data_IF_358710944938
#
_entry.id   IF_358710944938
#
_cell.length_a   1.000
_cell.length_b   1.000
_cell.length_c   1.000
_cell.angle_alpha   90.00
_cell.angle_beta   90.00
_cell.angle_gamma   90.00
#
_symmetry.space_group_name_H-M   'P 1'
#
loop_
_entity.id
_entity.type
_entity.pdbx_description
1 polymer ?
#
# COMPACT_ATOMS: atom_id res chain seq x y z
N UNK A 1 12.77 -5.17 10.23
CA UNK A 1 12.99 -5.92 8.98
C UNK A 1 14.04 -5.38 7.63
N UNK A 2 14.08 -6.50 6.96
CA UNK A 2 15.33 -6.53 5.88
C UNK A 2 14.60 -5.94 5.00
N UNK A 3 15.19 -4.90 4.19
CA UNK A 3 14.59 -4.21 2.57
C UNK A 3 14.02 -5.50 1.47
N UNK A 4 14.77 -6.67 2.02
CA UNK A 4 14.00 -8.10 1.11
C UNK A 4 13.13 -8.53 1.27
N UNK A 5 11.92 -8.10 2.72
CA UNK A 5 10.48 -8.46 2.90
C UNK A 5 9.43 -7.74 2.04
N UNK A 6 9.94 -6.12 1.52
CA UNK A 6 9.18 -5.72 0.85
C UNK A 6 9.48 -6.10 -0.33
N UNK A 7 10.03 -6.36 -0.90
CA UNK A 7 9.94 -6.94 -2.24
C UNK A 7 9.70 -8.47 -2.58
N UNK A 8 9.84 -9.03 -1.56
CA UNK A 8 8.68 -10.26 -1.65
C UNK A 8 7.41 -10.05 -0.84
N UNK A 9 6.56 -9.46 -0.67
CA UNK A 9 5.54 -8.79 -0.64
C UNK A 9 4.86 -8.46 -2.07
N UNK A 10 5.85 -7.19 -2.49
CA UNK A 10 5.30 -6.91 -4.18
C UNK A 10 5.04 -8.13 -5.06
N UNK A 11 6.23 -8.83 -5.07
CA UNK A 11 5.87 -10.11 -6.01
C UNK A 11 4.78 -10.69 -5.57
N UNK A 12 4.30 -11.14 -4.84
CA UNK A 12 3.04 -11.86 -4.19
C UNK A 12 1.90 -11.39 -4.37
N UNK A 13 1.74 -9.75 -4.40
CA UNK A 13 0.50 -9.38 -4.59
C UNK A 13 0.73 -9.14 -6.04
N UNK A 14 1.93 -8.96 -6.96
CA UNK A 14 1.77 -9.42 -8.30
C UNK A 14 1.14 -10.69 -8.69
N UNK A 15 1.64 -11.58 -8.44
CA UNK A 15 1.00 -12.74 -8.81
C UNK A 15 0.25 -13.42 -8.30
N UNK A 16 -0.82 -12.83 -7.39
CA UNK A 16 -2.01 -12.62 -6.77
C UNK A 16 -2.78 -11.80 -7.79
N UNK A 17 -2.45 -10.49 -8.34
CA UNK A 17 -3.59 -9.82 -8.79
C UNK A 17 -3.70 -10.11 -10.31
N UNK A 18 -2.75 -10.82 -10.95
CA UNK A 18 -2.60 -11.76 -12.58
C UNK A 18 -3.43 -13.30 -12.57
N UNK A 19 -3.70 -14.11 -11.54
CA UNK A 19 -4.31 -15.06 -11.26
C UNK A 19 -5.65 -14.58 -11.05
N UNK A 20 -6.27 -13.62 -10.21
CA UNK A 20 -7.57 -12.97 -9.78
C UNK A 20 -8.32 -11.70 -10.78
N UNK A 21 -9.06 -12.13 -10.96
CA UNK A 21 -10.03 -10.81 -11.63
C UNK A 21 -10.90 -10.10 -10.27
N UNK A 22 -11.12 -9.01 -10.30
CA UNK A 22 -12.21 -8.33 -9.11
C UNK A 22 -11.32 -8.99 -7.86
N UNK A 23 -9.99 -9.20 -7.49
CA UNK A 23 -9.71 -9.18 -6.29
C UNK A 23 -9.52 -8.46 -4.87
N UNK A 24 -9.41 -8.63 -3.45
CA UNK A 24 -9.14 -7.36 -2.94
C UNK A 24 -8.10 -7.89 -2.04
N UNK A 25 -6.89 -7.05 -1.65
CA UNK A 25 -5.97 -6.60 -1.15
C UNK A 25 -5.88 -5.75 -0.04
N UNK A 26 -5.60 -6.23 1.07
CA UNK A 26 -5.41 -5.75 2.29
C UNK A 26 -3.93 -5.84 2.91
N UNK A 27 -3.55 -4.26 2.68
CA UNK A 27 -1.80 -4.34 3.12
C UNK A 27 -2.09 -3.69 4.87
N UNK A 28 -2.05 -4.31 5.88
CA UNK A 28 -1.86 -4.32 7.32
C UNK A 28 -0.53 -3.49 7.30
N UNK A 29 -0.99 -2.79 8.73
CA UNK A 29 0.42 -2.57 9.09
C UNK A 29 1.62 -1.30 8.53
N UNK A 30 0.97 -0.40 7.46
CA UNK A 30 1.73 0.43 6.66
C UNK A 30 2.44 0.97 7.72
N UNK A 31 1.70 1.51 9.19
CA UNK A 31 2.60 2.41 10.11
C UNK A 31 4.00 1.34 10.41
N UNK A 32 4.23 -0.02 9.97
CA UNK A 32 5.43 -0.48 10.49
C UNK A 32 6.26 -0.46 9.40
N UNK A 33 5.70 -0.49 7.79
CA UNK A 33 6.62 -0.25 6.95
C UNK A 33 7.21 1.59 7.11
N UNK A 34 7.01 2.53 7.59
CA UNK A 34 6.71 3.66 7.44
C UNK A 34 8.15 4.13 8.54
N UNK A 35 7.47 3.22 9.66
CA UNK A 35 9.08 3.22 11.07
C UNK A 35 10.17 2.48 10.26
N UNK A 36 10.06 1.59 9.65
CA UNK A 36 11.35 0.62 9.26
C UNK A 36 11.97 1.21 7.82
N UNK A 37 11.36 2.36 7.08
CA UNK A 37 11.44 2.76 5.64
C UNK A 37 11.87 4.40 5.60
N UNK A 38 11.99 4.73 4.89
CA UNK A 38 11.57 6.17 4.46
C UNK A 38 9.92 6.24 3.99
N UNK A 39 9.59 7.16 4.24
CA UNK A 39 7.66 7.88 4.11
C UNK A 39 8.17 7.74 2.10
N UNK A 40 8.80 8.26 1.26
CA UNK A 40 9.06 8.22 0.36
C UNK A 40 9.59 6.40 -0.58
N UNK A 41 9.36 5.93 -0.41
CA UNK A 41 9.82 4.45 -0.33
C UNK A 41 8.63 3.77 -0.20
N UNK A 42 7.75 3.82 0.66
CA UNK A 42 6.46 3.21 1.33
C UNK A 42 5.62 3.75 0.31
N UNK A 43 5.71 4.82 0.02
CA UNK A 43 4.66 5.99 -0.95
C UNK A 43 4.67 4.89 -2.41
N UNK A 44 5.75 5.14 -2.68
CA UNK A 44 6.40 4.33 -4.51
C UNK A 44 5.92 2.98 -4.28
N UNK A 45 6.21 2.40 -3.13
CA UNK A 45 5.44 0.66 -2.74
C UNK A 45 4.09 0.68 -3.62
N UNK A 46 3.41 1.85 -2.56
CA UNK A 46 1.75 1.80 -2.74
C UNK A 46 1.84 2.03 -3.96
N UNK A 47 2.08 2.87 -4.73
CA UNK A 47 1.89 3.18 -6.30
C UNK A 47 2.03 2.43 -7.15
N UNK A 48 2.81 1.68 -7.01
CA UNK A 48 3.07 0.21 -7.41
C UNK A 48 2.02 -1.24 -7.09
N UNK A 49 1.53 -0.80 -6.32
CA UNK A 49 0.07 -1.79 -5.74
C UNK A 49 -0.91 -1.07 -6.53
N UNK A 50 -1.42 0.16 -6.48
CA UNK A 50 -2.15 0.56 -7.38
C UNK A 50 -2.13 0.23 -9.01
N UNK A 51 -1.10 0.53 -9.23
CA UNK A 51 -0.42 -0.32 -10.73
C UNK A 51 -1.18 -1.39 -11.41
N UNK A 52 -0.96 -2.71 -10.14
CA UNK A 52 -1.44 -3.91 -10.50
C UNK A 52 -2.82 -3.96 -10.11
N UNK A 53 -3.33 -3.17 -9.36
CA UNK A 53 -4.71 -3.54 -8.68
C UNK A 53 -5.77 -2.70 -9.93
N UNK A 54 -5.50 -1.67 -9.78
CA UNK A 54 -5.85 -1.26 -11.30
C UNK A 54 -5.59 -2.13 -13.05
N UNK A 55 -4.89 -2.57 -12.80
CA UNK A 55 -4.52 -3.76 -14.21
C UNK A 55 -6.01 -5.05 -13.85
N UNK A 56 -6.02 -5.09 -13.07
CA UNK A 56 -6.52 -6.30 -12.14
C UNK A 56 -8.05 -6.21 -11.73
N UNK A 57 -8.55 -5.25 -12.05
CA UNK A 57 -9.90 -4.63 -11.49
C UNK A 57 -9.99 -4.86 -10.34
N UNK A 58 -8.81 -4.66 -9.40
CA UNK A 58 -8.79 -5.59 -8.20
C UNK A 58 -9.38 -4.10 -6.98
N UNK A 59 -9.69 -4.27 -5.47
CA UNK A 59 -9.60 -3.02 -4.65
C UNK A 59 -8.52 -3.95 -3.88
N UNK A 60 -7.44 -2.06 -3.34
CA UNK A 60 -6.49 -2.63 -2.52
C UNK A 60 -6.81 -1.65 -1.02
N UNK A 61 -6.95 -1.87 0.08
CA UNK A 61 -7.26 -1.77 1.11
C UNK A 61 -6.01 -1.42 2.04
N UNK A 62 -6.14 -0.52 2.77
CA UNK A 62 -4.72 0.14 3.49
C UNK A 62 -5.32 0.40 4.81
N UNK A 63 -5.08 -0.12 5.87
CA UNK A 63 -5.60 0.28 7.18
C UNK A 63 -4.38 1.32 7.82
N UNK A 64 -5.05 2.41 8.05
CA UNK A 64 -3.89 3.67 8.29
C UNK A 64 -4.31 4.38 9.73
N UNK A 65 -3.79 4.14 10.97
CA UNK A 65 -3.69 5.09 11.62
C UNK A 65 -3.07 6.55 11.51
N UNK A 66 -3.94 7.45 11.79
CA UNK A 66 -3.56 8.79 11.37
C UNK A 66 -2.73 9.41 12.08
N UNK A 67 -2.61 8.63 13.48
CA UNK A 67 -1.94 9.46 14.30
C UNK A 67 -0.28 8.87 14.51
N UNK A 68 -0.03 8.07 13.65
CA UNK A 68 1.27 7.20 13.21
C UNK A 68 2.13 7.95 12.03
N UNK A 69 1.57 9.17 11.21
CA UNK A 69 1.92 10.01 10.22
C UNK A 69 2.29 11.33 10.78
N UNK A 70 3.02 11.77 10.21
CA UNK A 70 3.01 13.23 9.89
C UNK A 70 1.76 14.22 9.25
N UNK A 71 1.25 15.52 9.52
CA UNK A 71 0.56 16.38 9.08
C UNK A 71 0.84 15.86 7.28
N UNK A 72 1.83 16.61 7.14
CA UNK A 72 2.24 16.23 5.57
C UNK A 72 2.10 14.96 4.60
N UNK A 73 2.62 14.18 5.26
CA UNK A 73 2.68 12.41 5.29
C UNK A 73 1.38 12.31 4.77
N UNK A 74 0.49 12.16 5.95
CA UNK A 74 -0.86 12.12 5.37
C UNK A 74 -1.58 12.81 4.71
N UNK A 75 -1.30 14.22 4.56
CA UNK A 75 -1.98 15.10 3.52
C UNK A 75 -1.55 14.45 1.82
N UNK A 76 -0.39 13.72 2.22
CA UNK A 76 0.13 13.61 0.69
C UNK A 76 -0.67 12.18 0.52
N UNK A 77 -0.91 11.21 1.25
CA UNK A 77 -1.60 9.85 1.42
C UNK A 77 -2.75 9.84 1.19
N UNK A 78 -3.76 10.95 1.53
CA UNK A 78 -5.15 11.31 1.35
C UNK A 78 -5.27 11.90 0.00
N UNK A 79 -4.15 12.77 -0.63
CA UNK A 79 -4.40 13.23 -1.51
C UNK A 79 -4.47 12.30 -3.21
N UNK A 80 -3.24 11.23 -2.98
CA UNK A 80 -3.19 9.96 -3.80
C UNK A 80 -4.47 9.00 -3.67
N UNK A 81 -5.03 8.99 -2.59
CA UNK A 81 -5.99 7.48 -2.21
C UNK A 81 -6.91 8.23 -1.90
N UNK A 82 -7.80 7.30 -2.28
CA UNK A 82 -9.79 7.14 -1.83
C UNK A 82 -10.13 6.48 -0.54
N UNK A 83 -10.42 7.90 0.59
CA UNK A 83 -10.87 7.67 1.46
C UNK A 83 -11.84 7.10 1.55
N UNK A 84 -12.05 5.89 2.43
CA UNK A 84 -13.17 5.23 2.19
C UNK A 84 -13.81 5.35 3.98
N UNK A 85 -14.87 6.51 4.14
CA UNK A 85 -15.11 6.81 5.68
C UNK A 85 -16.39 5.57 5.92
N UNK A 86 -15.88 5.05 7.28
CA UNK A 86 -17.15 4.50 7.92
C UNK A 86 -17.22 5.36 9.42
#
# INVERSE_FOLDING_TARGET
MSPASICSSIYTVGEFTKKTRNGVILLDGLEYLIVHNDYKSVLKLIHLLEDFVSLGNSILIIPVDPAALDDRELHLLKREMTILWH
#
